data_IF_844880312322
#
_entry.id   IF_844880312322
#
_cell.length_a   1.000
_cell.length_b   1.000
_cell.length_c   1.000
_cell.angle_alpha   90.00
_cell.angle_beta   90.00
_cell.angle_gamma   90.00
#
_symmetry.space_group_name_H-M   'P 1'
#
loop_
_entity.id
_entity.type
_entity.pdbx_description
1 polymer ?
#
# COMPACT_ATOMS: atom_id res chain seq x y z
N UNK A 1 28.65 -14.07 -21.90
CA UNK A 1 27.79 -13.51 -21.39
C UNK A 1 26.35 -13.18 -21.21
N UNK A 2 25.65 -13.91 -22.92
CA UNK A 2 24.38 -13.93 -22.64
C UNK A 2 23.82 -15.24 -21.54
N UNK A 3 24.08 -16.41 -21.62
CA UNK A 3 24.35 -17.33 -20.60
C UNK A 3 24.10 -17.18 -19.25
N UNK A 4 24.78 -16.44 -18.77
CA UNK A 4 24.76 -15.35 -17.25
C UNK A 4 23.63 -14.53 -16.92
N UNK A 5 23.67 -13.92 -17.99
CA UNK A 5 22.48 -12.34 -17.98
C UNK A 5 21.43 -13.37 -18.01
N UNK A 6 21.05 -14.50 -18.25
CA UNK A 6 19.84 -15.05 -18.24
C UNK A 6 19.33 -16.17 -16.57
N UNK A 7 20.72 -16.31 -16.52
CA UNK A 7 20.99 -17.39 -14.88
C UNK A 7 20.58 -16.14 -14.25
N UNK A 8 20.97 -15.07 -13.78
CA UNK A 8 20.58 -14.16 -12.68
C UNK A 8 18.91 -13.34 -12.51
N UNK A 9 18.54 -12.84 -13.91
CA UNK A 9 17.18 -13.37 -14.19
C UNK A 9 16.48 -14.37 -13.88
N UNK A 10 16.44 -15.29 -13.97
CA UNK A 10 16.31 -16.91 -13.18
C UNK A 10 15.91 -16.75 -12.15
N UNK A 11 17.22 -16.64 -11.35
CA UNK A 11 17.54 -16.53 -9.99
C UNK A 11 16.44 -15.88 -9.42
N UNK A 12 16.46 -14.45 -9.63
CA UNK A 12 15.69 -13.41 -9.14
C UNK A 12 13.67 -13.90 -9.39
N UNK A 13 13.61 -14.16 -10.76
CA UNK A 13 12.00 -14.50 -10.53
C UNK A 13 11.84 -15.61 -9.41
N UNK A 14 12.68 -16.99 -9.63
CA UNK A 14 12.69 -18.13 -8.54
C UNK A 14 12.81 -17.50 -7.06
N UNK A 15 13.24 -16.62 -6.78
CA UNK A 15 13.05 -15.93 -5.48
C UNK A 15 11.90 -15.50 -5.19
N UNK A 16 11.66 -14.79 -5.93
CA UNK A 16 9.94 -14.42 -6.21
C UNK A 16 8.92 -15.30 -6.02
N UNK A 17 8.78 -16.24 -6.67
CA UNK A 17 7.76 -17.21 -7.17
C UNK A 17 7.98 -18.19 -5.93
N UNK A 18 9.18 -18.36 -5.39
CA UNK A 18 9.51 -19.11 -4.12
C UNK A 18 8.34 -18.51 -2.41
N UNK A 19 8.95 -17.13 -2.56
CA UNK A 19 8.17 -16.55 -1.43
C UNK A 19 6.91 -16.43 -1.76
N UNK A 20 6.18 -16.35 -2.83
CA UNK A 20 4.33 -16.10 -3.14
C UNK A 20 4.26 -17.80 -2.96
N UNK A 21 5.17 -18.83 -3.19
CA UNK A 21 4.51 -19.90 -3.11
C UNK A 21 4.23 -20.34 -1.85
N UNK A 22 5.32 -19.86 -0.84
CA UNK A 22 5.57 -20.17 0.42
C UNK A 22 4.62 -19.43 1.50
N UNK A 23 3.90 -18.30 0.76
CA UNK A 23 3.10 -17.11 1.31
C UNK A 23 1.32 -17.65 0.76
N UNK A 24 1.33 -18.47 -0.51
CA UNK A 24 0.17 -19.57 -0.77
C UNK A 24 -0.28 -20.87 0.09
N UNK A 25 0.95 -21.40 0.68
CA UNK A 25 0.98 -22.42 1.44
C UNK A 25 0.75 -21.89 2.76
N UNK A 26 1.11 -20.54 3.62
CA UNK A 26 1.10 -20.79 4.67
C UNK A 26 -0.04 -19.65 5.04
N UNK A 27 0.11 -18.79 4.07
CA UNK A 27 -1.26 -17.50 4.21
C UNK A 27 -2.35 -17.15 3.31
N UNK A 28 -2.73 -18.83 2.44
CA UNK A 28 -3.68 -18.44 1.54
C UNK A 28 -4.40 -17.21 1.51
N UNK A 29 -4.52 -16.60 0.46
CA UNK A 29 -5.79 -15.00 0.07
C UNK A 29 -7.07 -15.95 0.09
N UNK A 30 -7.77 -15.71 1.27
CA UNK A 30 -9.23 -15.64 1.10
C UNK A 30 -9.99 -14.72 0.36
N UNK A 31 -10.75 -14.74 -0.11
CA UNK A 31 -11.63 -14.02 -0.51
C UNK A 31 -13.39 -13.97 0.45
N UNK A 32 -13.88 -13.14 0.94
CA UNK A 32 -15.04 -13.40 1.55
C UNK A 32 -16.12 -12.60 1.60
N UNK A 33 -16.70 -12.67 1.22
CA UNK A 33 -17.98 -11.74 0.99
C UNK A 33 -19.01 -11.41 2.18
N UNK A 34 -18.27 -9.56 2.39
CA UNK A 34 -19.13 -9.03 3.64
C UNK A 34 -20.33 -8.53 3.23
N UNK A 35 -21.60 -8.77 3.76
CA UNK A 35 -22.84 -8.30 3.55
C UNK A 35 -22.57 -6.65 3.96
N UNK A 36 -23.72 -6.22 2.88
CA UNK A 36 -23.35 -4.30 2.70
C UNK A 36 -23.43 -3.65 3.92
N UNK A 37 -24.28 -4.32 5.03
CA UNK A 37 -24.39 -3.47 6.03
C UNK A 37 -22.89 -3.01 6.80
N UNK A 38 -21.91 -4.01 6.42
CA UNK A 38 -20.57 -4.27 7.07
C UNK A 38 -19.48 -3.91 6.04
N UNK A 39 -19.72 -3.46 4.82
CA UNK A 39 -18.68 -2.94 3.94
C UNK A 39 -18.76 -1.68 4.56
N UNK A 40 -16.89 -1.44 4.36
CA UNK A 40 -16.04 -0.47 5.39
C UNK A 40 -16.13 -0.42 6.56
N UNK A 41 -16.61 -1.25 7.09
CA UNK A 41 -16.57 -1.43 8.50
C UNK A 41 -15.25 -2.06 8.93
N UNK A 42 -13.84 -2.10 8.78
CA UNK A 42 -12.95 -2.25 8.79
C UNK A 42 -12.54 -3.22 10.53
N UNK A 43 -13.16 -2.81 11.54
CA UNK A 43 -13.51 -3.32 12.56
C UNK A 43 -14.64 -4.42 12.98
N UNK A 44 -15.03 -4.55 11.88
CA UNK A 44 -16.24 -6.00 12.25
C UNK A 44 -15.13 -7.71 11.85
N UNK A 45 -15.19 -8.08 13.10
CA UNK A 45 -14.63 -9.33 13.14
C UNK A 45 -15.68 -10.38 13.19
N UNK A 46 -14.90 -11.49 13.03
CA UNK A 46 -15.36 -13.01 13.24
C UNK A 46 -16.23 -13.04 14.38
N UNK A 47 -15.77 -13.03 16.17
CA UNK A 47 -16.36 -12.99 17.16
C UNK A 47 -17.83 -12.00 17.08
N UNK A 48 -17.45 -10.67 16.18
CA UNK A 48 -18.87 -10.10 16.40
C UNK A 48 -19.88 -10.97 15.18
N UNK A 49 -19.76 -11.11 14.01
CA UNK A 49 -20.57 -12.28 13.27
C UNK A 49 -20.64 -13.59 13.93
N UNK A 50 -20.14 -14.22 14.96
CA UNK A 50 -20.85 -15.59 15.58
C UNK A 50 -22.00 -14.81 16.69
N UNK A 51 -21.79 -13.56 17.38
CA UNK A 51 -22.51 -13.13 18.63
C UNK A 51 -23.38 -12.72 17.59
N UNK A 52 -24.03 -12.43 16.35
CA UNK A 52 -24.55 -11.26 15.71
C UNK A 52 -25.84 -12.66 15.83
N UNK A 53 -25.35 -14.36 15.53
CA UNK A 53 -25.61 -15.33 14.65
C UNK A 53 -26.38 -16.19 16.28
N UNK A 54 -25.66 -16.02 17.01
CA UNK A 54 -26.37 -16.11 18.43
C UNK A 54 -28.01 -15.01 19.00
N UNK A 55 -27.64 -13.82 18.70
CA UNK A 55 -29.09 -13.01 18.72
C UNK A 55 -29.89 -13.58 17.95
N UNK A 56 -29.64 -13.52 16.55
CA UNK A 56 -30.47 -14.16 15.64
C UNK A 56 -31.28 -15.39 16.28
N UNK A 57 -30.36 -15.88 16.24
CA UNK A 57 -31.24 -17.82 17.15
C UNK A 57 -31.56 -17.35 18.22
N UNK A 58 -31.26 -16.70 19.14
CA UNK A 58 -32.24 -16.42 20.66
C UNK A 58 -33.31 -15.70 20.38
N UNK A 59 -33.42 -14.74 19.72
CA UNK A 59 -34.27 -14.09 18.72
C UNK A 59 -36.06 -15.00 18.12
N UNK A 60 -35.04 -15.89 17.41
CA UNK A 60 -35.79 -17.20 16.91
C UNK A 60 -36.55 -17.97 18.32
N UNK A 61 -36.05 -18.32 18.70
CA UNK A 61 -36.06 -18.97 20.37
C UNK A 61 -37.27 -18.25 20.91
N UNK A 62 -37.16 -17.21 21.04
CA UNK A 62 -38.32 -16.04 21.65
C UNK A 62 -39.55 -15.84 20.70
N UNK A 63 -39.29 -15.58 19.76
CA UNK A 63 -40.33 -15.50 18.96
C UNK A 63 -41.41 -17.28 18.76
N UNK A 64 -41.10 -18.40 19.25
CA UNK A 64 -41.55 -19.73 19.21
C UNK A 64 -41.90 -19.72 20.39
N UNK A 65 -41.14 -19.77 21.50
CA UNK A 65 -41.32 -20.41 23.03
C UNK A 65 -42.56 -18.76 23.38
N UNK A 66 -42.36 -17.39 23.00
CA UNK A 66 -42.85 -17.08 23.49
C UNK A 66 -43.28 -16.80 25.03
N UNK A 67 -42.08 -16.91 25.55
CA UNK A 67 -42.28 -16.97 27.12
C UNK A 67 -41.17 -15.62 27.67
N UNK A 68 -41.53 -14.98 28.77
CA UNK A 68 -40.92 -14.34 29.55
C UNK A 68 -39.45 -14.53 29.24
N UNK A 69 -38.95 -15.97 30.07
CA UNK A 69 -37.43 -15.81 30.13
C UNK A 69 -37.23 -15.74 28.71
N UNK A 70 -37.83 -16.63 27.78
CA UNK A 70 -36.92 -16.48 26.42
C UNK A 70 -36.45 -15.25 26.02
N UNK A 71 -37.70 -14.14 25.68
CA UNK A 71 -36.92 -12.87 25.91
C UNK A 71 -36.29 -12.19 26.73
N UNK A 72 -35.95 -13.00 27.86
CA UNK A 72 -35.07 -11.94 28.45
C UNK A 72 -33.70 -12.61 28.66
N UNK A 73 -33.47 -14.02 27.81
CA UNK A 73 -32.29 -14.17 27.19
C UNK A 73 -31.60 -13.39 25.69
N UNK A 74 -33.16 -13.00 24.84
CA UNK A 74 -33.04 -12.21 23.71
C UNK A 74 -32.32 -11.03 24.20
N UNK A 75 -32.86 -10.19 25.66
CA UNK A 75 -32.49 -9.03 25.81
C UNK A 75 -30.53 -8.87 26.06
N UNK A 76 -30.35 -10.11 27.11
CA UNK A 76 -28.88 -10.10 27.64
C UNK A 76 -28.52 -10.32 26.63
N UNK A 77 -28.77 -11.27 25.28
CA UNK A 77 -28.10 -11.13 24.29
C UNK A 77 -27.61 -10.69 23.16
N UNK A 78 -28.79 -9.33 23.16
CA UNK A 78 -28.63 -8.66 22.44
C UNK A 78 -28.15 -7.37 22.73
N UNK A 79 -27.85 -6.89 23.90
CA UNK A 79 -26.66 -6.28 24.79
C UNK A 79 -25.18 -6.60 24.57
N UNK A 80 -25.45 -7.53 24.32
CA UNK A 80 -24.04 -8.31 24.84
C UNK A 80 -23.47 -7.94 22.90
N UNK A 81 -24.24 -8.66 22.26
CA UNK A 81 -23.70 -8.09 20.85
C UNK A 81 -22.93 -6.22 21.14
N UNK A 82 -24.35 -5.52 21.23
CA UNK A 82 -24.00 -4.46 21.47
C UNK A 82 -22.80 -3.69 22.07
N UNK A 83 -22.44 -4.49 23.23
CA UNK A 83 -21.18 -4.32 23.81
C UNK A 83 -20.22 -4.36 23.13
N UNK A 84 -19.87 -6.07 22.73
CA UNK A 84 -19.13 -6.49 21.89
C UNK A 84 -18.33 -5.34 20.67
N UNK A 85 -19.86 -4.69 20.11
CA UNK A 85 -19.81 -4.16 18.61
C UNK A 85 -18.65 -2.82 19.50
N UNK A 86 -19.33 -2.03 20.18
CA UNK A 86 -18.28 -1.08 20.96
C UNK A 86 -17.25 -1.05 21.06
N UNK A 87 -16.99 -1.97 22.00
CA UNK A 87 -15.53 -2.74 22.50
C UNK A 87 -14.65 -3.16 20.80
N UNK A 88 -14.88 -3.75 20.29
CA UNK A 88 -14.37 -3.79 18.83
C UNK A 88 -14.34 -2.80 18.36
N UNK A 89 -14.82 -1.99 17.72
CA UNK A 89 -14.94 -0.52 17.25
C UNK A 89 -13.94 0.43 17.57
N UNK A 90 -13.89 0.35 19.59
CA UNK A 90 -13.21 1.14 20.11
C UNK A 90 -11.40 0.69 20.34
N UNK A 91 -11.29 -0.79 20.35
CA UNK A 91 -10.20 -1.22 20.36
C UNK A 91 -9.18 -1.06 18.78
N UNK A 92 -9.76 -1.18 17.25
CA UNK A 92 -9.71 -1.08 16.23
C UNK A 92 -9.21 0.20 15.95
N UNK A 93 -9.93 1.44 16.56
CA UNK A 93 -9.31 3.14 16.15
C UNK A 93 -8.29 3.28 17.45
N UNK A 94 -8.67 3.04 18.61
CA UNK A 94 -6.95 2.36 19.16
C UNK A 94 -5.91 2.49 18.74
N UNK A 95 -5.86 1.24 18.64
CA UNK A 95 -4.41 0.50 17.86
C UNK A 95 -4.18 1.33 16.24
N UNK A 96 -4.96 1.58 15.52
CA UNK A 96 -4.82 2.54 14.47
C UNK A 96 -4.10 3.88 14.51
N UNK A 97 -4.64 4.37 16.22
CA UNK A 97 -4.05 5.82 16.28
C UNK A 97 -2.90 5.48 17.09
N UNK A 98 -2.46 4.45 17.54
CA UNK A 98 -1.66 4.29 18.26
C UNK A 98 -0.57 3.19 17.56
N UNK A 99 -0.52 3.12 16.37
CA UNK A 99 0.12 2.40 15.05
C UNK A 99 0.83 3.35 14.33
N UNK A 100 0.13 4.70 14.39
CA UNK A 100 -0.08 5.77 13.19
C UNK A 100 0.90 7.08 14.22
N UNK A 101 1.29 7.28 15.36
CA UNK A 101 1.81 8.24 16.27
C UNK A 101 3.05 8.60 15.63
N UNK A 102 3.81 8.09 14.94
CA UNK A 102 4.78 8.60 14.00
C UNK A 102 4.42 9.22 12.75
N UNK A 103 3.32 8.62 12.45
CA UNK A 103 2.66 9.31 11.01
C UNK A 103 1.66 10.26 10.88
N UNK A 104 1.61 11.66 11.15
CA UNK A 104 0.43 12.53 11.91
C UNK A 104 0.18 12.33 10.13
N UNK A 105 0.17 12.11 9.17
CA UNK A 105 -0.81 11.90 8.09
C UNK A 105 -2.12 10.93 7.68
N UNK A 106 -1.11 9.62 8.18
CA UNK A 106 -2.56 8.46 8.53
C UNK A 106 -3.32 8.54 9.45
N UNK A 107 -2.87 9.07 10.69
CA UNK A 107 -3.04 9.13 12.48
C UNK A 107 -4.34 10.15 12.05
N UNK A 108 -3.79 11.26 11.00
CA UNK A 108 -5.38 12.15 10.43
C UNK A 108 -6.04 11.58 10.12
N UNK A 109 -5.96 10.86 8.48
CA UNK A 109 -6.88 9.91 7.97
C UNK A 109 -7.65 9.11 9.17
N UNK A 110 -7.49 8.73 10.04
CA UNK A 110 -8.09 7.72 10.48
C UNK A 110 -9.12 8.70 11.49
N UNK A 111 -8.66 9.22 12.37
CA UNK A 111 -9.46 10.13 12.90
C UNK A 111 -10.60 11.39 12.00
N UNK A 112 -9.95 11.47 10.98
CA UNK A 112 -11.44 11.79 10.02
C UNK A 112 -12.27 10.40 9.71
N UNK A 113 -12.10 9.36 9.36
CA UNK A 113 -12.50 8.62 9.06
C UNK A 113 -13.59 8.44 10.43
N UNK A 114 -12.89 8.75 11.63
CA UNK A 114 -13.90 8.14 13.03
C UNK A 114 -15.03 9.31 13.15
N UNK A 115 -14.34 10.63 13.07
CA UNK A 115 -15.61 11.41 12.99
C UNK A 115 -16.52 11.97 12.15
N UNK A 116 -15.85 11.63 10.50
CA UNK A 116 -17.04 11.61 9.59
C UNK A 116 -17.86 10.25 9.36
N UNK A 117 -17.70 9.21 10.24
CA UNK A 117 -18.31 7.80 9.90
C UNK A 117 -18.49 6.87 8.31
N UNK A 118 -17.74 7.89 7.72
CA UNK A 118 -17.49 6.87 6.32
C UNK A 118 -15.44 7.46 6.22
N UNK A 119 -15.22 6.33 5.54
CA UNK A 119 -14.04 6.68 4.47
C UNK A 119 -14.33 7.83 3.91
N UNK A 120 -14.19 8.80 3.19
CA UNK A 120 -14.44 9.61 2.37
C UNK A 120 -14.32 9.30 0.94
N UNK A 121 -15.31 8.49 0.56
CA UNK A 121 -14.96 7.97 -0.38
C UNK A 121 -14.51 8.82 -2.06
N UNK A 122 -13.36 8.15 -2.37
CA UNK A 122 -12.94 9.62 -3.55
C UNK A 122 -14.55 10.32 -3.96
N UNK A 123 -14.62 11.35 -3.90
CA UNK A 123 -15.40 12.16 -4.50
C UNK A 123 -14.59 12.27 -6.04
N UNK A 124 -15.81 11.93 -7.13
CA UNK A 124 -14.75 12.45 -8.46
C UNK A 124 -14.35 14.08 -8.20
N UNK A 125 -13.13 13.77 -8.09
CA UNK A 125 -12.37 15.04 -8.74
C UNK A 125 -12.92 15.62 -9.03
N UNK A 126 -13.72 17.08 -8.48
CA UNK A 126 -14.52 18.28 -8.72
C UNK A 126 -13.02 18.46 -10.26
N UNK A 127 -13.41 18.92 -11.39
CA UNK A 127 -12.61 19.50 -12.25
C UNK A 127 -11.58 20.08 -11.87
N UNK A 128 -10.16 20.05 -12.24
CA UNK A 128 -9.43 20.38 -11.60
C UNK A 128 -9.22 21.60 -12.90
N UNK A 129 -9.35 22.93 -12.26
CA UNK A 129 -9.69 23.78 -13.33
C UNK A 129 -8.19 24.66 -13.62
N UNK A 130 -7.45 24.19 -14.93
CA UNK A 130 -6.18 25.18 -15.20
C UNK A 130 -7.18 26.28 -16.10
N UNK A 131 -6.29 27.38 -15.45
CA UNK A 131 -7.05 28.69 -16.29
C UNK A 131 -6.39 29.09 -17.53
N UNK A 132 -5.16 28.66 -17.97
CA UNK A 132 -4.50 28.71 -19.19
C UNK A 132 -5.26 27.33 -20.57
N UNK A 133 -5.87 27.07 -19.71
CA UNK A 133 -6.08 25.06 -20.81
C UNK A 133 -7.86 25.40 -20.88
N UNK A 134 -8.59 26.40 -20.34
CA UNK A 134 -10.16 26.57 -20.27
C UNK A 134 -10.99 26.03 -21.84
N UNK A 135 -10.18 26.20 -22.99
CA UNK A 135 -10.44 26.41 -24.18
C UNK A 135 -10.13 24.87 -24.57
N UNK A 136 -9.63 24.18 -24.24
CA UNK A 136 -9.49 22.95 -24.65
C UNK A 136 -10.14 21.76 -24.19
N UNK A 137 -11.19 21.47 -25.47
CA UNK A 137 -12.37 20.33 -24.81
C UNK A 137 -11.99 19.14 -25.51
N UNK A 138 -12.16 17.84 -24.72
CA UNK A 138 -11.90 16.35 -25.41
C UNK A 138 -10.43 15.69 -24.71
N UNK A 139 -9.98 16.51 -24.01
CA UNK A 139 -8.70 15.91 -23.85
C UNK A 139 -9.31 15.16 -21.95
N UNK A 140 -8.47 14.56 -21.39
CA UNK A 140 -8.82 13.51 -19.95
C UNK A 140 -7.83 14.48 -18.57
N UNK A 141 -7.73 14.71 -18.06
CA UNK A 141 -7.20 16.06 -16.63
C UNK A 141 -6.02 15.14 -16.72
N UNK A 142 -5.14 14.06 -17.09
CA UNK A 142 -4.27 13.33 -17.30
C UNK A 142 -3.60 14.83 -18.65
N UNK A 143 -4.11 14.66 -19.38
CA UNK A 143 -3.84 15.05 -20.63
C UNK A 143 -3.89 16.54 -20.66
N UNK A 144 -4.51 17.34 -19.51
CA UNK A 144 -4.55 18.82 -19.09
C UNK A 144 -3.20 19.10 -18.62
N UNK A 145 -3.12 18.11 -17.71
CA UNK A 145 -1.79 18.31 -16.50
C UNK A 145 -0.58 18.01 -17.27
N UNK A 146 -0.58 16.91 -18.20
CA UNK A 146 0.72 16.91 -19.07
C UNK A 146 1.32 17.61 -19.71
N UNK A 147 0.30 18.37 -20.88
CA UNK A 147 -0.16 20.03 -21.06
C UNK A 147 0.54 21.05 -20.31
N UNK A 148 0.33 21.09 -19.42
CA UNK A 148 0.82 22.04 -18.45
C UNK A 148 1.69 22.01 -18.13
N UNK A 149 2.15 20.58 -17.43
CA UNK A 149 3.55 20.56 -16.94
C UNK A 149 4.41 21.05 -18.05
N UNK A 150 4.48 20.67 -19.57
CA UNK A 150 5.03 20.87 -20.32
C UNK A 150 5.33 22.53 -21.17
N UNK A 151 3.93 23.35 -20.80
CA UNK A 151 3.86 24.39 -21.10
C UNK A 151 4.65 25.36 -19.96
N UNK A 152 4.43 25.06 -19.10
CA UNK A 152 5.09 25.10 -17.66
C UNK A 152 6.77 25.36 -17.75
N UNK A 153 6.98 24.20 -17.99
CA UNK A 153 8.40 24.09 -18.13
C UNK A 153 8.90 25.29 -19.48
N UNK A 154 8.61 24.67 -21.06
CA UNK A 154 8.78 25.71 -21.68
C UNK A 154 8.71 27.25 -21.28
N UNK A 155 8.14 27.44 -20.70
CA UNK A 155 7.84 29.09 -19.91
C UNK A 155 9.13 29.86 -19.33
N UNK A 156 8.84 28.32 -18.19
CA UNK A 156 10.19 28.77 -17.35
C UNK A 156 11.54 28.83 -18.54
N UNK A 157 11.94 27.89 -19.03
CA UNK A 157 12.97 27.87 -20.49
C UNK A 157 12.83 28.99 -21.33
N UNK A 158 11.67 29.67 -21.16
CA UNK A 158 12.12 30.74 -22.37
C UNK A 158 12.08 32.28 -20.94
N UNK A 159 11.59 31.96 -20.21
CA UNK A 159 11.81 33.46 -19.30
C UNK A 159 13.63 33.15 -18.78
N UNK A 160 14.22 32.72 -18.83
CA UNK A 160 15.52 32.63 -18.43
C UNK A 160 16.16 33.25 -19.69
N UNK A 161 16.95 34.58 -19.48
CA UNK A 161 17.78 35.24 -20.88
C UNK A 161 19.03 34.39 -21.05
N UNK A 162 18.51 34.02 -22.16
CA UNK A 162 19.81 33.82 -23.14
C UNK A 162 21.38 33.77 -22.68
N UNK A 163 21.31 34.46 -21.62
CA UNK A 163 22.88 34.49 -21.37
C UNK A 163 23.60 33.81 -20.60
N UNK A 164 23.28 32.26 -21.20
CA UNK A 164 24.17 31.18 -21.06
C UNK A 164 24.73 31.24 -22.13
N UNK A 165 25.64 31.94 -22.24
CA UNK A 165 27.18 30.94 -23.24
C UNK A 165 27.03 29.50 -23.26
N UNK A 166 27.34 29.01 -23.89
CA UNK A 166 27.26 27.49 -23.98
C UNK A 166 28.74 27.12 -23.72
N UNK A 167 28.77 27.06 -22.53
CA UNK A 167 29.62 26.67 -22.00
C UNK A 167 29.79 25.43 -21.68
N UNK A 168 29.83 24.72 -22.84
CA UNK A 168 30.07 23.38 -22.83
C UNK A 168 30.66 22.45 -21.42
N UNK A 169 30.37 22.31 -20.68
CA UNK A 169 30.88 21.87 -19.83
C UNK A 169 31.12 20.31 -20.13
N UNK A 170 32.37 20.35 -20.55
CA UNK A 170 32.77 18.71 -21.20
C UNK A 170 33.25 18.54 -19.47
N UNK A 171 32.44 17.69 -19.20
CA UNK A 171 32.34 17.06 -17.99
C UNK A 171 33.77 16.22 -18.27
N UNK A 172 34.86 16.07 -18.04
CA UNK A 172 36.62 16.16 -18.30
C UNK A 172 36.44 15.13 -17.05
N UNK A 173 35.84 13.81 -17.01
CA UNK A 173 35.52 13.26 -15.89
C UNK A 173 34.47 12.25 -15.59
N UNK A 174 34.21 11.70 -17.20
CA UNK A 174 33.23 10.21 -17.03
C UNK A 174 34.08 9.72 -15.80
N UNK A 175 33.55 9.85 -14.55
CA UNK A 175 34.01 9.01 -13.87
C UNK A 175 33.26 7.56 -14.24
N UNK A 176 33.60 6.64 -14.97
CA UNK A 176 33.40 5.39 -14.73
C UNK A 176 33.13 4.47 -13.22
N UNK A 177 32.16 4.39 -12.86
CA UNK A 177 32.15 3.51 -11.48
C UNK A 177 32.58 1.93 -12.33
N UNK A 178 34.26 1.78 -12.53
CA UNK A 178 34.58 0.70 -12.65
C UNK A 178 34.15 -0.31 -12.00
N UNK A 179 34.24 -0.31 -10.15
CA UNK A 179 33.59 -1.55 -9.53
C UNK A 179 32.32 -1.01 -8.71
N UNK A 180 32.01 -1.79 -8.70
CA UNK A 180 30.93 -2.04 -7.15
C UNK A 180 31.36 -2.68 -6.27
N UNK A 181 31.41 -1.97 -5.17
CA UNK A 181 31.71 -2.73 -3.80
C UNK A 181 30.71 -3.49 -3.20
N UNK A 182 30.95 -5.03 -3.11
CA UNK A 182 30.16 -6.11 -3.13
C UNK A 182 29.38 -5.79 -1.39
N UNK A 183 28.42 -5.82 -1.74
CA UNK A 183 27.31 -5.50 -0.32
C UNK A 183 27.36 -6.92 0.47
N UNK A 184 27.50 -6.42 1.62
CA UNK A 184 27.59 -7.76 2.80
C UNK A 184 26.22 -7.71 3.19
N UNK A 185 26.54 -9.75 3.27
CA UNK A 185 24.47 -10.01 4.07
C UNK A 185 24.10 -8.61 5.71
N UNK A 186 25.45 -8.58 6.26
CA UNK A 186 24.83 -7.58 7.08
C UNK A 186 24.72 -6.14 6.77
N UNK A 187 25.01 -5.52 6.05
CA UNK A 187 24.53 -4.14 5.30
C UNK A 187 23.32 -4.33 4.72
N UNK A 188 23.19 -5.44 3.55
CA UNK A 188 21.63 -5.75 3.07
C UNK A 188 20.61 -5.90 4.23
N UNK A 189 20.77 -6.45 5.65
CA UNK A 189 20.56 -6.26 6.55
C UNK A 189 19.53 -5.46 7.39
N UNK A 190 20.59 -4.03 7.43
CA UNK A 190 20.06 -2.90 7.93
C UNK A 190 19.11 -2.17 7.44
N UNK A 191 19.80 -2.68 5.88
CA UNK A 191 18.28 -1.41 5.02
C UNK A 191 17.39 -2.65 5.11
N UNK A 192 17.16 -3.68 5.06
CA UNK A 192 15.85 -4.50 4.95
C UNK A 192 15.14 -4.27 6.17
N UNK A 193 15.62 -4.08 7.43
CA UNK A 193 14.71 -3.90 8.18
C UNK A 193 15.05 -2.29 8.67
N UNK A 194 15.35 -1.57 8.31
CA UNK A 194 14.62 0.13 8.08
C UNK A 194 14.26 0.37 7.05
N UNK A 195 13.73 -0.11 6.06
CA UNK A 195 12.44 -0.28 5.25
C UNK A 195 10.99 0.08 5.98
N UNK A 196 10.53 1.50 5.82
CA UNK A 196 9.43 1.26 6.30
C UNK A 196 8.41 0.61 5.87
N UNK A 197 7.17 0.22 6.89
CA UNK A 197 6.27 -0.17 6.26
C UNK A 197 4.99 0.32 5.17
N UNK A 198 5.07 -0.41 3.83
CA UNK A 198 5.09 -0.43 2.55
C UNK A 198 3.74 -1.25 2.30
N UNK A 199 2.90 -0.40 1.45
CA UNK A 199 1.74 -1.48 0.45
C UNK A 199 2.13 -2.53 -0.02
N UNK A 200 1.62 -3.86 -0.28
CA UNK A 200 2.50 -5.07 -1.17
C UNK A 200 2.64 -4.39 -2.46
N UNK A 201 3.42 -5.27 -2.84
CA UNK A 201 4.09 -5.50 -4.30
C UNK A 201 3.16 -5.97 -5.10
N UNK A 202 2.79 -6.20 -6.56
CA UNK A 202 1.98 -6.65 -7.39
C UNK A 202 1.64 -8.16 -7.00
N UNK A 203 2.78 -8.37 -6.20
CA UNK A 203 2.59 -10.46 -5.69
C UNK A 203 2.01 -10.53 -4.33
N UNK A 204 2.14 -9.65 -3.97
CA UNK A 204 1.14 -9.56 -2.53
C UNK A 204 2.66 -9.17 -1.46
N UNK A 205 3.69 -8.97 -1.61
CA UNK A 205 5.24 -9.24 -0.44
C UNK A 205 4.67 -7.87 -0.12
N UNK A 206 4.72 -7.67 1.09
CA UNK A 206 5.01 -6.23 2.22
C UNK A 206 6.32 -6.28 2.74
N UNK A 207 6.29 -5.35 2.88
CA UNK A 207 7.99 -4.81 4.00
C UNK A 207 8.03 -5.86 5.00
N UNK A 208 6.91 -6.30 5.62
CA UNK A 208 6.75 -7.09 7.10
C UNK A 208 7.44 -8.19 6.57
N UNK A 209 6.96 -8.90 5.34
CA UNK A 209 7.02 -9.87 4.86
C UNK A 209 8.33 -10.30 4.28
N UNK A 210 9.12 -9.60 3.16
CA UNK A 210 10.26 -9.31 2.90
C UNK A 210 11.22 -9.40 4.76
N UNK A 211 10.64 -8.55 5.12
CA UNK A 211 11.70 -8.77 6.88
C UNK A 211 11.54 -10.01 7.18
N UNK A 212 10.60 -10.94 7.78
CA UNK A 212 10.28 -11.92 8.23
C UNK A 212 11.04 -13.21 6.71
N UNK A 213 11.04 -13.12 5.83
CA UNK A 213 11.63 -13.84 4.99
C UNK A 213 13.33 -14.07 4.54
N UNK A 214 13.87 -12.75 5.21
CA UNK A 214 14.89 -12.59 5.03
C UNK A 214 16.02 -13.25 5.54
N UNK A 215 16.02 -13.58 6.89
CA UNK A 215 16.35 -14.85 7.90
C UNK A 215 16.69 -15.98 6.69
N UNK A 216 15.78 -16.24 5.79
CA UNK A 216 16.24 -17.41 5.16
C UNK A 216 16.48 -17.08 3.64
N UNK A 217 16.03 -16.41 2.68
CA UNK A 217 16.24 -15.37 1.73
C UNK A 217 17.79 -15.12 1.39
N UNK A 218 18.26 -14.18 2.16
CA UNK A 218 19.55 -13.23 2.70
C UNK A 218 20.65 -13.70 1.78
N UNK A 219 21.65 -14.94 1.64
CA UNK A 219 22.34 -15.56 1.30
C UNK A 219 22.07 -15.30 -0.25
N UNK A 220 21.14 -16.16 -0.88
CA UNK A 220 20.25 -15.84 -2.70
C UNK A 220 20.08 -14.45 -3.03
N UNK A 221 19.63 -13.56 -1.85
CA UNK A 221 19.34 -11.86 -2.44
C UNK A 221 20.73 -10.95 -2.20
N UNK A 222 21.87 -11.37 -1.09
CA UNK A 222 22.85 -10.42 -1.88
C UNK A 222 23.49 -10.79 -3.19
N UNK A 223 23.72 -12.64 -3.20
CA UNK A 223 23.84 -13.05 -4.87
C UNK A 223 23.27 -12.33 -5.90
N UNK A 224 21.59 -12.36 -5.96
CA UNK A 224 21.04 -11.42 -6.88
C UNK A 224 21.81 -10.20 -7.41
N UNK A 225 21.77 -9.24 -6.02
CA UNK A 225 22.10 -7.71 -6.05
C UNK A 225 23.52 -7.57 -6.40
N UNK A 226 24.66 -8.06 -5.70
CA UNK A 226 25.76 -8.08 -6.45
C UNK A 226 25.93 -8.55 -7.92
N UNK A 227 25.14 -9.88 -8.35
CA UNK A 227 25.31 -10.09 -9.29
C UNK A 227 25.04 -9.12 -10.55
N UNK A 228 23.83 -8.38 -9.96
CA UNK A 228 23.15 -7.15 -10.79
C UNK A 228 24.25 -6.06 -10.78
N UNK A 229 24.16 -5.66 -9.46
CA UNK A 229 26.08 -4.58 -10.00
C UNK A 229 27.32 -4.99 -10.66
N UNK A 230 27.54 -6.22 -10.58
CA UNK A 230 28.55 -6.35 -11.23
C UNK A 230 28.25 -6.19 -13.01
N UNK A 231 27.33 -6.98 -13.50
CA UNK A 231 27.06 -7.40 -14.89
C UNK A 231 25.99 -5.81 -14.82
N UNK A 232 25.62 -4.91 -14.65
CA UNK A 232 24.91 -3.51 -15.17
C UNK A 232 23.26 -4.25 -15.17
N UNK A 233 22.68 -5.78 -15.15
CA UNK A 233 21.79 -5.94 -15.47
C UNK A 233 20.59 -6.21 -14.04
N UNK A 234 19.37 -6.02 -14.36
CA UNK A 234 18.55 -6.02 -13.32
C UNK A 234 16.95 -6.35 -14.08
N UNK A 235 16.22 -7.13 -12.91
CA UNK A 235 14.80 -8.16 -13.65
C UNK A 235 13.94 -6.51 -13.86
N UNK A 236 13.34 -7.27 -14.98
CA UNK A 236 12.68 -5.97 -15.21
C UNK A 236 11.96 -5.24 -14.22
N UNK A 237 10.73 -6.07 -13.15
CA UNK A 237 9.98 -5.96 -12.41
C UNK A 237 10.71 -5.35 -11.24
N UNK A 238 12.35 -5.14 -11.12
CA UNK A 238 12.41 -4.18 -9.81
C UNK A 238 12.94 -2.77 -10.47
N UNK A 239 12.44 -2.53 -11.73
CA UNK A 239 13.01 -1.08 -12.56
C UNK A 239 11.86 -0.48 -12.45
N UNK A 240 10.30 -1.27 -12.87
CA UNK A 240 9.15 -0.33 -12.52
C UNK A 240 8.71 -0.13 -10.96
N UNK A 241 8.76 1.14 -11.31
CA UNK A 241 8.00 1.99 -9.83
C UNK A 241 6.28 2.15 -9.78
N UNK A 242 5.48 1.25 -9.51
CA UNK A 242 3.84 1.72 -9.54
C UNK A 242 3.44 2.82 -8.69
N UNK A 243 3.58 4.01 -8.76
CA UNK A 243 3.25 5.34 -8.21
C UNK A 243 1.92 5.17 -7.85
N UNK A 244 1.44 5.23 -6.90
CA UNK A 244 -0.18 5.31 -6.35
C UNK A 244 -0.28 6.65 -6.17
N UNK A 245 -0.58 8.13 -6.84
CA UNK A 245 -0.43 9.41 -6.22
C UNK A 245 -2.04 9.23 -5.45
N UNK A 246 -1.62 9.48 -4.24
CA UNK A 246 -3.08 9.82 -3.12
C UNK A 246 -3.11 11.41 -2.91
N UNK A 247 -3.91 11.65 -3.72
CA UNK A 247 -4.54 13.35 -3.55
C UNK A 247 -4.51 13.77 -2.25
N UNK A 248 -3.80 14.79 -1.66
CA UNK A 248 -4.00 15.29 -0.43
C UNK A 248 -4.73 16.86 -1.01
N UNK A 249 -6.00 16.70 -1.73
CA UNK A 249 -6.48 18.32 -1.52
C UNK A 249 -6.59 19.25 -0.57
N UNK A 250 -5.79 20.16 -0.24
CA UNK A 250 -6.30 20.93 1.11
C UNK A 250 -7.67 21.98 0.19
N UNK A 251 -8.45 21.51 1.27
CA UNK A 251 -9.79 22.63 1.03
C UNK A 251 -9.20 23.86 2.07
#
# INVERSE_FOLDING_TARGET
MIKIKVQMLVRAKKLVDSMVDALNITAPRKEFRIPKMWVGKKWFSKEIKEAATIKAETYQKALYANTEESWRQFKIKRNMVVKLIKKKKKEYYEDRIDGNKENPTDMWKTLKELIRGESAGKKKSENIYFEELENVEGYSIADKFNLYCINNINDIVQSIDEDRSEETYIVSGQEVIENFERIEIKHLHEIIMGLPRKKDTEEGITSDILKAAFGVIKKEFVNIINSSLEEGNFPEGWKTATIQIEFICYT
#
